data_IF_916484960129
#
_entry.id   IF_916484960129
#
_cell.length_a   1.000
_cell.length_b   1.000
_cell.length_c   1.000
_cell.angle_alpha   90.00
_cell.angle_beta   90.00
_cell.angle_gamma   90.00
#
_symmetry.space_group_name_H-M   'P 1'
#
loop_
_entity.id
_entity.type
_entity.pdbx_description
1 polymer ?
#
# COMPACT_ATOMS: atom_id res chain seq x y z
N UNK A 1 -11.55 13.59 -18.78
CA UNK A 1 -12.55 12.59 -17.52
C UNK A 1 -12.12 12.37 -16.78
N UNK A 2 -12.48 12.01 -15.13
CA UNK A 2 -12.08 10.87 -14.56
C UNK A 2 -12.14 9.31 -15.12
N UNK A 3 -11.38 9.11 -15.30
CA UNK A 3 -11.39 7.53 -15.47
C UNK A 3 -11.81 6.49 -14.14
N UNK A 4 -12.42 5.86 -14.35
CA UNK A 4 -13.22 4.89 -13.65
C UNK A 4 -12.12 4.37 -12.93
N UNK A 5 -11.92 3.94 -11.58
CA UNK A 5 -10.97 3.16 -11.41
C UNK A 5 -10.96 1.42 -10.98
N UNK A 6 -9.86 0.51 -11.93
CA UNK A 6 -10.27 -0.35 -11.86
C UNK A 6 -9.74 -1.45 -10.90
N UNK A 7 -9.89 -2.28 -10.32
CA UNK A 7 -9.41 -3.27 -9.47
C UNK A 7 -9.57 -4.68 -9.74
N UNK A 8 -8.63 -5.11 -9.19
CA UNK A 8 -8.45 -6.94 -9.22
C UNK A 8 -8.67 -7.34 -7.82
N UNK A 9 -8.79 -8.91 -7.43
CA UNK A 9 -9.23 -9.40 -6.33
C UNK A 9 -8.26 -11.09 -6.53
N UNK A 10 -7.70 -11.12 -5.51
CA UNK A 10 -6.40 -12.58 -5.52
C UNK A 10 -6.55 -12.92 -4.24
N UNK A 11 -7.19 -14.72 -4.41
CA UNK A 11 -7.64 -15.05 -3.10
C UNK A 11 -7.48 -16.11 -3.77
N UNK A 12 -7.13 -17.58 -3.05
CA UNK A 12 -7.31 -19.00 -3.40
C UNK A 12 -8.48 -19.74 -2.95
N UNK A 13 -9.08 -19.03 -2.08
CA UNK A 13 -10.24 -19.17 -1.54
C UNK A 13 -11.80 -18.34 -2.38
N UNK A 14 -12.38 -19.08 -3.50
CA UNK A 14 -13.37 -18.07 -4.57
C UNK A 14 -14.01 -17.57 -3.66
N UNK A 15 -15.04 -18.48 -2.51
CA UNK A 15 -16.03 -17.81 -1.76
C UNK A 15 -15.62 -16.85 -0.75
N UNK A 16 -14.12 -16.61 -0.71
CA UNK A 16 -14.02 -15.13 -0.12
C UNK A 16 -13.56 -14.27 -0.77
N UNK A 17 -13.00 -14.96 -2.04
CA UNK A 17 -13.01 -13.56 -3.31
C UNK A 17 -14.36 -13.11 -3.41
N UNK A 18 -15.30 -13.96 -3.73
CA UNK A 18 -16.65 -13.16 -4.13
C UNK A 18 -17.08 -12.47 -3.43
N UNK A 19 -17.23 -13.02 -1.72
CA UNK A 19 -17.17 -12.28 -0.34
C UNK A 19 -16.95 -10.77 -0.41
N UNK A 20 -15.33 -10.48 -0.79
CA UNK A 20 -14.93 -9.08 -0.93
C UNK A 20 -14.97 -8.86 -1.97
N UNK A 21 -15.58 -8.63 -3.32
CA UNK A 21 -15.79 -8.52 -4.34
C UNK A 21 -17.67 -7.92 -3.94
N UNK A 22 -18.22 -8.55 -3.08
CA UNK A 22 -19.58 -7.87 -3.23
C UNK A 22 -19.40 -6.67 -2.45
N UNK A 23 -18.62 -7.07 -1.11
CA UNK A 23 -18.26 -5.55 -0.06
C UNK A 23 -17.94 -4.38 -0.83
N UNK A 24 -16.85 -4.82 -1.38
CA UNK A 24 -16.23 -3.31 -2.86
C UNK A 24 -17.52 -2.75 -3.75
N UNK A 25 -18.29 -3.88 -3.92
CA UNK A 25 -19.01 -3.13 -4.54
C UNK A 25 -20.18 -2.08 -3.77
N UNK A 26 -20.49 -2.36 -2.92
CA UNK A 26 -21.23 -1.59 -1.64
C UNK A 26 -20.25 -0.49 -1.49
N UNK A 27 -18.82 -0.73 -0.59
CA UNK A 27 -17.80 -0.01 -0.21
C UNK A 27 -17.27 1.44 -1.70
N UNK A 28 -17.91 1.19 -2.72
CA UNK A 28 -16.95 1.98 -3.79
C UNK A 28 -17.50 1.39 -4.92
N UNK A 29 -18.81 1.75 -5.31
CA UNK A 29 -19.58 1.36 -5.99
C UNK A 29 -18.92 2.33 -7.56
N UNK A 30 -18.04 3.06 -7.72
CA UNK A 30 -17.82 4.21 -8.90
C UNK A 30 -16.64 3.38 -9.48
N UNK A 31 -15.82 1.96 -8.93
CA UNK A 31 -15.00 1.32 -9.37
C UNK A 31 -15.49 0.01 -10.02
N UNK A 32 -14.67 -0.38 -11.20
CA UNK A 32 -14.72 -1.71 -11.95
C UNK A 32 -14.23 -2.76 -11.40
N UNK A 33 -14.50 -4.32 -11.19
CA UNK A 33 -14.00 -5.24 -11.18
C UNK A 33 -13.23 -5.82 -12.00
N UNK A 34 -12.24 -5.99 -12.08
CA UNK A 34 -11.86 -6.58 -13.45
C UNK A 34 -11.73 -8.43 -13.59
N UNK A 35 -11.80 -8.61 -12.24
CA UNK A 35 -12.14 -10.22 -12.08
C UNK A 35 -11.23 -10.90 -10.86
N UNK A 36 -11.60 -12.01 -10.24
CA UNK A 36 -11.15 -13.06 -9.32
C UNK A 36 -10.14 -13.67 -9.94
N UNK A 37 -8.57 -13.50 -9.29
CA UNK A 37 -7.76 -14.86 -9.40
C UNK A 37 -7.80 -15.61 -8.28
N UNK A 38 -7.56 -17.10 -8.20
CA UNK A 38 -7.43 -17.85 -7.48
C UNK A 38 -5.49 -18.38 -7.25
N UNK A 39 -4.90 -18.01 -8.38
CA UNK A 39 -3.25 -18.15 -8.08
C UNK A 39 -2.56 -16.91 -8.01
N UNK A 40 -1.48 -17.24 -7.66
CA UNK A 40 -0.30 -15.98 -7.71
C UNK A 40 0.20 -15.67 -9.60
N UNK A 41 0.50 -16.92 -10.04
CA UNK A 41 0.60 -16.76 -11.61
C UNK A 41 0.09 -16.06 -12.28
N UNK A 42 -1.79 -16.53 -12.72
CA UNK A 42 -2.62 -16.19 -13.57
C UNK A 42 -2.92 -14.40 -13.20
N UNK A 43 -2.56 -14.48 -11.84
CA UNK A 43 -2.77 -12.93 -11.42
C UNK A 43 -1.79 -11.42 -11.90
N UNK A 44 -0.35 -12.39 -11.62
CA UNK A 44 0.57 -11.62 -12.84
C UNK A 44 0.34 -11.53 -14.17
N UNK A 45 -0.25 -12.65 -14.82
CA UNK A 45 -0.20 -12.14 -15.88
C UNK A 45 -1.46 -11.24 -16.06
N UNK A 46 -2.28 -11.23 -15.45
CA UNK A 46 -4.03 -10.29 -14.97
C UNK A 46 -3.13 -8.87 -14.72
N UNK A 47 -2.48 -8.57 -14.24
CA UNK A 47 -1.86 -7.29 -13.73
C UNK A 47 -1.47 -6.95 -15.09
N UNK A 48 -0.49 -7.76 -15.70
CA UNK A 48 0.30 -7.18 -16.83
C UNK A 48 -0.36 -6.53 -18.27
N UNK A 49 -1.18 -7.45 -18.59
CA UNK A 49 -2.59 -7.25 -19.32
C UNK A 49 -3.35 -5.86 -19.13
N UNK A 50 -4.01 -6.53 -18.41
CA UNK A 50 -5.11 -5.73 -17.83
C UNK A 50 -4.98 -4.19 -16.95
N UNK A 51 -3.69 -4.02 -16.05
CA UNK A 51 -3.19 -2.43 -15.67
C UNK A 51 -4.26 -2.22 -14.86
N UNK A 52 -4.84 -2.48 -13.74
CA UNK A 52 -5.55 -2.12 -13.00
C UNK A 52 -5.04 -1.10 -11.85
N UNK A 53 -5.64 -0.29 -11.58
CA UNK A 53 -5.08 0.58 -10.27
C UNK A 53 -4.93 0.24 -9.20
N UNK A 54 -5.87 -0.51 -8.64
CA UNK A 54 -5.41 -1.45 -7.44
C UNK A 54 -5.94 -2.84 -7.37
N UNK A 55 -4.99 -3.92 -6.38
CA UNK A 55 -4.91 -4.67 -6.16
C UNK A 55 -5.00 -5.39 -5.01
N UNK A 56 -6.13 -6.34 -4.86
CA UNK A 56 -6.62 -6.66 -3.36
C UNK A 56 -5.53 -8.01 -3.51
N UNK A 57 -4.86 -8.56 -2.26
CA UNK A 57 -3.92 -9.45 -2.73
C UNK A 57 -4.56 -10.34 -1.02
N UNK A 58 -4.74 -11.68 -1.21
CA UNK A 58 -4.44 -12.78 -0.50
C UNK A 58 -3.07 -12.83 -0.01
N UNK A 59 -1.87 -13.10 0.92
CA UNK A 59 -0.87 -13.30 0.62
C UNK A 59 -0.34 -14.64 0.72
N UNK A 60 -1.35 -15.36 1.33
CA UNK A 60 -1.28 -17.15 1.48
C UNK A 60 -1.77 -17.73 0.62
N UNK A 61 -1.52 -17.78 -0.97
CA UNK A 61 -1.72 -18.72 -1.79
C UNK A 61 -0.62 -19.86 -2.55
N UNK A 62 -1.46 -20.93 -2.93
CA UNK A 62 -0.08 -21.73 -3.42
C UNK A 62 0.52 -21.27 -5.26
N UNK A 63 1.85 -21.98 -4.95
CA UNK A 63 2.77 -21.27 -6.12
C UNK A 63 3.20 -20.31 -5.62
N UNK A 64 3.04 -18.88 -6.17
CA UNK A 64 3.09 -17.30 -6.02
C UNK A 64 2.50 -16.90 -4.87
N UNK A 65 3.34 -17.01 -3.25
CA UNK A 65 2.26 -16.01 -2.78
C UNK A 65 1.74 -14.68 -2.83
N UNK A 66 1.18 -13.98 -1.96
CA UNK A 66 1.06 -12.25 -2.17
C UNK A 66 2.15 -11.51 -2.04
N UNK A 67 2.64 -11.69 -1.04
CA UNK A 67 3.84 -10.93 -1.15
C UNK A 67 4.80 -11.09 -2.56
N UNK A 68 5.12 -11.94 -2.90
CA UNK A 68 5.86 -12.48 -4.51
C UNK A 68 5.35 -11.91 -5.07
N UNK A 69 3.84 -11.82 -5.24
CA UNK A 69 3.92 -11.04 -6.60
C UNK A 69 3.37 -9.51 -6.39
N UNK A 70 3.51 -9.18 -5.51
CA UNK A 70 3.34 -7.96 -4.73
C UNK A 70 4.91 -7.15 -4.99
N UNK A 71 6.04 -7.97 -4.89
CA UNK A 71 7.75 -7.56 -4.72
C UNK A 71 7.81 -7.44 -6.23
N UNK A 72 7.13 -8.13 -7.01
CA UNK A 72 7.27 -8.34 -8.67
C UNK A 72 6.40 -7.18 -9.20
N UNK A 73 6.07 -6.26 -8.26
CA UNK A 73 5.13 -5.00 -9.06
C UNK A 73 6.09 -3.64 -8.38
N UNK A 74 6.89 -3.96 -7.46
CA UNK A 74 7.70 -3.11 -7.35
C UNK A 74 8.61 -2.31 -7.93
N UNK A 75 8.88 -1.34 -8.32
CA UNK A 75 9.49 -0.12 -9.16
C UNK A 75 9.00 -0.47 -10.94
N UNK A 76 7.83 -0.61 -11.47
CA UNK A 76 7.28 -0.30 -12.11
C UNK A 76 6.36 0.73 -12.04
N UNK A 77 6.31 1.94 -13.28
CA UNK A 77 5.98 3.01 -13.93
C UNK A 77 4.09 2.51 -13.73
N UNK A 78 3.42 1.32 -13.75
CA UNK A 78 1.94 1.21 -13.59
C UNK A 78 1.79 0.36 -12.77
N UNK A 79 2.75 0.20 -11.55
CA UNK A 79 2.26 -0.86 -10.69
C UNK A 79 0.52 -0.25 -9.91
N UNK A 80 0.12 -1.16 -9.86
CA UNK A 80 -0.98 -1.32 -8.93
C UNK A 80 -0.80 -0.60 -7.48
N UNK A 81 -1.91 -0.32 -6.54
CA UNK A 81 -1.76 0.26 -5.43
C UNK A 81 -2.07 -1.26 -4.84
N UNK A 82 -1.58 -1.60 -3.86
CA UNK A 82 -1.81 -2.96 -3.30
C UNK A 82 -2.59 -2.83 -1.84
N UNK A 83 -3.68 -4.08 -1.78
CA UNK A 83 -4.27 -4.18 -0.57
C UNK A 83 -3.75 -5.24 -0.53
N UNK A 84 -3.46 -6.39 1.12
CA UNK A 84 -3.50 -7.59 0.96
C UNK A 84 -4.58 -7.39 1.89
N UNK A 85 -5.01 -8.72 1.91
CA UNK A 85 -6.55 -9.20 2.40
C UNK A 85 -6.18 -10.62 2.93
N UNK A 86 -5.69 -11.01 4.25
CA UNK A 86 -5.34 -11.75 4.66
C UNK A 86 -5.84 -12.46 6.27
N UNK A 87 -6.05 -13.97 6.52
CA UNK A 87 -6.11 -14.48 7.90
C UNK A 87 -5.04 -14.25 8.71
N UNK A 88 -3.93 -14.20 8.46
CA UNK A 88 -2.84 -14.11 8.83
C UNK A 88 -2.13 -12.46 9.59
N UNK A 89 -2.51 -12.17 10.46
CA UNK A 89 -1.57 -11.32 11.70
C UNK A 89 -0.58 -10.81 11.55
N UNK A 90 0.58 -11.73 11.32
CA UNK A 90 1.96 -12.06 11.31
C UNK A 90 2.66 -11.59 10.02
N UNK A 91 2.19 -11.71 9.39
CA UNK A 91 2.90 -11.02 7.75
C UNK A 91 2.47 -9.93 8.16
N UNK A 92 1.82 -9.01 8.57
CA UNK A 92 1.60 -7.55 8.59
C UNK A 92 2.93 -6.77 8.23
N UNK A 93 4.32 -7.16 9.41
CA UNK A 93 5.37 -6.82 9.52
C UNK A 93 6.34 -6.59 7.85
N UNK A 94 5.77 -8.03 7.34
CA UNK A 94 6.52 -8.67 6.10
C UNK A 94 5.47 -7.20 5.18
N UNK A 95 5.02 -7.22 5.28
CA UNK A 95 3.98 -6.70 4.14
C UNK A 95 4.51 -4.66 4.38
N UNK A 96 4.90 -4.33 5.26
CA UNK A 96 5.53 -3.12 5.18
C UNK A 96 7.02 -3.00 4.11
N UNK A 97 7.57 -3.82 4.02
CA UNK A 97 8.93 -4.04 3.02
C UNK A 97 8.35 -4.35 1.67
N UNK A 98 7.08 -4.30 1.64
CA UNK A 98 6.15 -3.88 0.30
C UNK A 98 5.44 -2.95 0.23
N UNK A 99 6.06 -1.53 -0.07
CA UNK A 99 4.82 -0.62 -0.15
C UNK A 99 3.53 -0.92 -0.86
N UNK A 100 2.92 -1.22 0.48
CA UNK A 100 1.37 -1.60 0.44
C UNK A 100 0.24 -0.30 1.19
N UNK A 101 -0.68 -0.23 0.86
CA UNK A 101 -1.71 0.93 0.74
C UNK A 101 -1.85 0.66 2.47
N UNK A 102 -2.40 -0.71 2.05
CA UNK A 102 -3.14 -0.74 3.54
C UNK A 102 -3.24 -2.73 3.89
N UNK A 103 -3.57 -3.00 5.03
CA UNK A 103 -3.37 -4.38 5.69
C UNK A 103 -5.07 -4.52 5.78
N UNK A 104 -5.59 -5.80 5.21
CA UNK A 104 -7.13 -6.27 6.03
C UNK A 104 -7.30 -7.48 6.45
N UNK A 105 -7.85 -7.83 7.43
CA UNK A 105 -7.62 -9.32 8.02
C UNK A 105 -8.76 -9.48 7.68
N UNK A 106 -8.74 -10.58 7.34
CA UNK A 106 -9.88 -11.15 7.29
C UNK A 106 -10.75 -11.97 8.85
N UNK A 107 -12.09 -11.77 9.04
CA UNK A 107 -12.96 -11.27 8.27
C UNK A 107 -12.94 -9.83 7.65
N UNK A 108 -13.18 -9.39 6.46
CA UNK A 108 -13.17 -8.02 6.73
C UNK A 108 -13.77 -7.19 7.16
N UNK A 109 -13.86 -6.24 8.27
CA UNK A 109 -14.54 -5.48 8.89
C UNK A 109 -15.07 -3.89 7.74
N UNK A 110 -16.42 -4.11 7.65
CA UNK A 110 -17.11 -3.09 6.73
C UNK A 110 -16.44 -1.39 6.87
N UNK A 111 -16.26 -1.19 7.93
CA UNK A 111 -15.47 0.08 8.24
C UNK A 111 -14.42 0.10 8.01
N UNK A 112 -13.39 -0.61 7.71
CA UNK A 112 -12.08 -1.08 7.89
C UNK A 112 -11.87 -0.69 6.38
N UNK A 113 -12.83 -1.32 5.55
CA UNK A 113 -12.71 -1.32 4.37
C UNK A 113 -13.19 -0.36 3.10
N UNK A 114 -13.99 0.19 3.86
CA UNK A 114 -14.66 1.45 3.69
C UNK A 114 -13.70 3.16 4.01
N UNK A 115 -12.93 3.09 4.54
CA UNK A 115 -11.69 3.73 5.42
C UNK A 115 -10.44 3.38 4.22
N UNK A 116 -10.36 2.30 3.93
CA UNK A 116 -9.14 1.66 3.01
C UNK A 116 -9.64 1.87 1.62
N UNK A 117 -10.79 2.38 1.61
CA UNK A 117 -11.32 3.15 -0.29
C UNK A 117 -11.34 3.86 -0.04
N UNK A 118 -11.49 4.95 0.82
CA UNK A 118 -11.23 6.51 0.96
C UNK A 118 -9.45 6.55 0.71
N UNK A 119 -8.90 5.87 1.16
CA UNK A 119 -7.52 6.21 1.26
C UNK A 119 -6.84 5.63 -0.33
N UNK A 120 -7.50 4.72 -0.96
CA UNK A 120 -7.07 4.33 -2.23
C UNK A 120 -7.38 5.76 -2.94
N UNK A 121 -9.17 6.29 -2.95
CA UNK A 121 -9.04 7.27 -3.90
C UNK A 121 -8.54 8.44 -3.57
N UNK A 122 -8.04 8.76 -2.31
CA UNK A 122 -7.15 9.93 -2.32
C UNK A 122 -5.75 9.66 -3.15
N UNK A 123 -5.18 8.13 -2.98
CA UNK A 123 -4.35 8.37 -3.73
C UNK A 123 -4.40 7.98 -5.03
N UNK A 124 -5.21 7.46 -5.93
CA UNK A 124 -5.44 7.40 -7.22
C UNK A 124 -5.86 9.02 -7.76
N UNK A 125 -6.47 10.52 -7.17
CA UNK A 125 -6.93 11.38 -7.40
C UNK A 125 -5.33 12.02 -7.28
N UNK A 126 -4.65 12.14 -6.41
CA UNK A 126 -3.28 12.24 -6.31
C UNK A 126 -2.16 11.88 -7.86
N UNK A 127 -2.50 10.65 -8.24
CA UNK A 127 -1.87 10.57 -9.27
C UNK A 127 -2.24 10.82 -10.44
N UNK A 128 -3.63 11.02 -11.27
CA UNK A 128 -4.31 11.75 -11.92
C UNK A 128 -4.00 13.32 -11.77
N UNK A 129 -3.77 13.78 -10.66
CA UNK A 129 -3.37 15.17 -11.03
C UNK A 129 -2.15 15.17 -10.91
N UNK A 130 -1.15 14.63 -10.88
CA UNK A 130 0.15 14.49 -10.83
C UNK A 130 0.95 14.16 -12.83
N UNK A 131 -0.25 13.66 -13.59
CA UNK A 131 0.18 14.06 -15.28
C UNK A 131 0.80 15.32 -15.53
N UNK A 132 2.52 14.88 -16.47
CA UNK A 132 2.82 16.25 -16.59
C UNK A 132 2.46 17.05 -17.01
N UNK A 133 1.76 18.30 -16.54
CA UNK A 133 1.56 19.83 -16.64
C UNK A 133 1.76 21.22 -14.90
N UNK A 134 3.15 21.05 -14.93
CA UNK A 134 3.71 21.92 -13.82
C UNK A 134 2.99 22.20 -12.81
N UNK A 135 3.17 22.03 -11.79
CA UNK A 135 3.25 22.57 -10.87
C UNK A 135 3.74 21.74 -9.62
N UNK A 136 4.71 22.26 -9.02
CA UNK A 136 5.63 21.86 -7.80
C UNK A 136 4.49 21.85 -6.54
N UNK A 137 4.50 20.97 -5.38
CA UNK A 137 3.69 20.85 -4.56
C UNK A 137 4.70 20.09 -3.22
N UNK A 138 5.24 20.75 -2.48
CA UNK A 138 5.92 20.09 -1.38
C UNK A 138 5.94 18.95 -0.51
N UNK A 139 4.96 18.13 -0.75
CA UNK A 139 4.29 16.94 -0.01
C UNK A 139 3.97 15.96 -0.29
N UNK A 140 4.67 14.69 -1.02
CA UNK A 140 4.30 13.89 -1.65
C UNK A 140 4.65 13.12 -3.23
N UNK A 141 5.89 13.57 -3.42
CA UNK A 141 5.77 13.16 -4.70
C UNK A 141 6.86 11.54 -4.38
N UNK A 142 6.79 11.01 -5.85
CA UNK A 142 7.91 9.66 -5.60
C UNK A 142 9.19 10.23 -6.52
N UNK A 143 9.73 11.25 -5.77
CA UNK A 143 10.94 11.93 -5.64
C UNK A 143 12.31 11.36 -4.36
N UNK A 144 13.10 10.90 -4.02
CA UNK A 144 14.22 10.76 -3.26
C UNK A 144 13.51 11.26 -1.57
N UNK A 145 13.40 10.50 -0.74
CA UNK A 145 12.87 10.91 0.57
C UNK A 145 13.47 12.36 1.14
N UNK A 146 12.98 13.42 0.98
CA UNK A 146 13.79 14.44 1.62
C UNK A 146 13.85 15.03 3.03
N UNK A 147 12.28 14.20 3.58
CA UNK A 147 12.15 14.56 4.80
C UNK A 147 11.83 13.28 5.82
N UNK A 148 12.23 12.50 6.83
CA UNK A 148 12.09 11.74 7.42
C UNK A 148 11.30 12.44 8.64
N UNK A 149 9.90 11.44 9.08
CA UNK A 149 9.00 11.83 9.98
C UNK A 149 9.65 10.86 11.28
N UNK A 150 9.96 11.89 12.32
CA UNK A 150 10.46 11.75 13.96
C UNK A 150 9.57 12.21 14.72
N UNK A 151 8.98 10.85 15.31
CA UNK A 151 7.92 11.27 16.37
C UNK A 151 8.49 11.47 18.13
N UNK A 152 7.94 12.54 18.67
CA UNK A 152 8.41 12.58 19.91
C UNK A 152 7.18 12.97 20.47
N UNK A 153 6.64 12.13 21.56
CA UNK A 153 5.64 11.76 22.06
C UNK A 153 4.44 12.05 21.08
N UNK A 154 3.72 13.27 21.41
CA UNK A 154 2.37 13.30 20.51
C UNK A 154 2.95 14.70 19.23
N UNK A 155 4.48 14.84 18.83
CA UNK A 155 4.67 16.04 18.13
C UNK A 155 5.14 14.88 17.50
N UNK A 156 4.97 15.04 16.02
CA UNK A 156 5.52 14.74 14.59
C UNK A 156 6.51 15.86 13.81
N UNK A 157 8.25 15.83 13.75
CA UNK A 157 8.89 16.15 13.37
C UNK A 157 9.57 15.72 12.28
N UNK A 158 9.94 16.86 11.26
CA UNK A 158 10.63 16.52 9.72
C UNK A 158 11.45 16.74 9.89
N UNK A 159 12.04 15.69 9.60
CA UNK A 159 13.88 15.55 9.49
C UNK A 159 14.38 15.71 8.24
N UNK A 160 15.00 16.92 7.59
CA UNK A 160 15.25 16.18 6.11
C UNK A 160 16.53 15.69 6.07
N UNK A 161 16.51 14.83 5.07
CA UNK A 161 16.93 13.40 5.13
C UNK A 161 18.75 14.28 4.72
N UNK A 162 18.95 15.06 4.10
CA UNK A 162 20.25 15.69 3.93
C UNK A 162 21.18 15.43 5.55
N UNK A 163 19.75 16.02 6.85
CA UNK A 163 20.53 16.07 7.66
C UNK A 163 20.93 14.91 8.73
N UNK A 164 20.28 13.67 7.87
CA UNK A 164 20.34 12.54 8.62
C UNK A 164 22.04 12.23 8.02
N UNK A 165 22.54 11.65 8.96
CA UNK A 165 24.20 10.90 9.12
C UNK A 165 23.79 9.38 8.81
N UNK A 166 23.02 9.06 9.67
CA UNK A 166 23.17 7.60 9.74
C UNK A 166 21.69 7.53 10.62
N UNK A 167 21.17 5.62 10.22
CA UNK A 167 19.98 5.38 11.39
C UNK A 167 20.79 4.12 11.80
N UNK A 168 20.32 4.23 13.08
CA UNK A 168 20.58 3.74 14.25
C UNK A 168 19.39 2.73 14.38
N UNK A 169 19.11 1.32 14.91
CA UNK A 169 18.71 0.49 14.77
C UNK A 169 18.31 0.31 16.57
N UNK A 170 17.05 0.78 17.09
CA UNK A 170 17.28 0.23 18.45
C UNK A 170 16.05 -0.48 18.85
N UNK A 171 16.31 -1.55 19.95
CA UNK A 171 15.00 -2.36 20.03
C UNK A 171 13.29 -2.36 19.59
N UNK A 172 13.13 -1.45 19.57
CA UNK A 172 11.60 -0.84 19.61
C UNK A 172 11.82 0.31 18.51
N UNK A 173 12.94 0.71 17.89
CA UNK A 173 12.81 2.32 17.06
C UNK A 173 13.87 2.26 16.35
N UNK A 174 13.73 3.26 15.29
CA UNK A 174 14.55 3.39 14.49
C UNK A 174 14.87 5.26 14.27
N UNK A 175 15.86 5.14 15.19
CA UNK A 175 17.03 6.92 15.53
C UNK A 175 17.45 7.25 14.58
N UNK A 176 16.86 7.81 13.94
CA UNK A 176 17.95 9.63 13.17
C UNK A 176 18.90 9.58 13.92
N UNK A 177 19.91 10.26 13.58
CA UNK A 177 21.32 10.49 13.84
C UNK A 177 21.40 11.58 12.70
N UNK A 178 21.51 13.25 13.56
CA UNK A 178 21.71 14.62 12.31
C UNK A 178 23.12 14.69 12.95
N UNK A 179 23.32 16.02 12.51
CA UNK A 179 24.76 16.65 12.91
C UNK A 179 24.47 17.91 14.26
N UNK A 180 23.39 17.91 14.44
CA UNK A 180 22.89 18.55 15.47
C UNK A 180 22.03 18.11 16.68
N UNK A 181 22.62 16.86 17.11
CA UNK A 181 22.04 15.60 17.74
C UNK A 181 21.26 14.12 17.66
N UNK A 182 20.63 13.52 18.56
CA UNK A 182 19.52 12.85 17.96
C UNK A 182 18.30 13.25 18.40
N UNK A 183 17.69 13.32 16.67
CA UNK A 183 16.29 12.74 16.92
C UNK A 183 15.46 12.21 17.60
N UNK A 184 14.70 12.02 18.62
CA UNK A 184 14.24 10.57 19.49
C UNK A 184 13.65 10.22 18.52
N UNK A 185 13.06 8.36 18.81
CA UNK A 185 12.87 7.33 18.11
C UNK A 185 11.58 7.53 17.70
N UNK A 186 11.41 7.28 16.41
CA UNK A 186 10.04 6.81 16.00
C UNK A 186 9.79 5.24 16.31
N UNK A 187 8.46 5.30 17.55
CA UNK A 187 8.41 3.87 17.59
C UNK A 187 8.38 2.72 15.82
N UNK A 188 8.68 1.54 15.74
CA UNK A 188 8.67 1.17 15.42
C UNK A 188 6.97 -0.01 15.69
N UNK A 189 5.61 0.86 15.48
CA UNK A 189 4.32 0.20 15.80
C UNK A 189 4.39 -1.12 15.32
N UNK A 190 4.15 -1.92 16.82
CA UNK A 190 3.65 -3.82 16.06
C UNK A 190 2.31 -3.62 15.76
#
# INVERSE_FOLDING_TARGET
MPTTPRYLIVDDEPRLAERLAQRLAVAWPQAECLGLWHDGLSAREAIASQRPDVAFLDIRMPGMDGLLLAQHQLGQADAPLIVFVTAYQEHALEAFGVAAVDYLCKPVDPLRLAATVQRLQGLLAARTASAPGISANPDGGNGPLRYLRAGQGDTVHLVPVEQVMYLEAADKYVRAVTEHGYTQPTPIQK
#
